data_IF_123575990865
#
_entry.id   IF_123575990865
#
_cell.length_a   1.000
_cell.length_b   1.000
_cell.length_c   1.000
_cell.angle_alpha   90.00
_cell.angle_beta   90.00
_cell.angle_gamma   90.00
#
_symmetry.space_group_name_H-M   'P 1'
#
loop_
_entity.id
_entity.type
_entity.pdbx_description
1 polymer ?
#
# COMPACT_ATOMS: atom_id res chain seq x y z
N UNK A 1 63.08 -30.94 -12.79
CA UNK A 1 62.82 -30.47 -11.68
C UNK A 1 61.87 -29.48 -11.98
N UNK A 2 61.12 -29.01 -10.63
CA UNK A 2 59.29 -28.98 -11.16
C UNK A 2 59.19 -27.18 -11.07
N UNK A 3 58.08 -27.21 -11.89
CA UNK A 3 58.02 -25.10 -12.16
C UNK A 3 56.57 -25.21 -11.81
N UNK A 4 57.14 -23.71 -10.50
CA UNK A 4 55.98 -23.14 -10.89
C UNK A 4 54.84 -23.18 -9.64
N UNK A 5 54.22 -22.19 -9.04
CA UNK A 5 53.07 -21.55 -8.68
C UNK A 5 51.86 -21.92 -7.49
N UNK A 6 53.23 -21.78 -6.49
CA UNK A 6 52.53 -20.97 -5.06
C UNK A 6 52.52 -19.71 -5.03
N UNK A 7 51.75 -19.05 -4.35
CA UNK A 7 50.68 -17.89 -4.39
C UNK A 7 50.14 -16.51 -5.34
N UNK A 8 48.92 -17.59 -5.67
CA UNK A 8 48.04 -16.64 -6.41
C UNK A 8 46.49 -17.03 -5.93
N UNK A 9 46.39 -18.32 -5.51
CA UNK A 9 44.82 -19.04 -5.55
C UNK A 9 43.88 -18.99 -4.13
N UNK A 10 44.62 -18.21 -3.47
CA UNK A 10 43.89 -17.67 -2.08
C UNK A 10 43.17 -16.33 -2.20
N UNK A 11 43.49 -15.29 -2.78
CA UNK A 11 42.63 -13.78 -2.63
C UNK A 11 41.77 -13.92 -3.60
N UNK A 12 41.49 -14.89 -4.15
CA UNK A 12 40.20 -14.30 -5.88
C UNK A 12 38.94 -15.22 -4.90
N UNK A 13 38.82 -15.77 -4.50
CA UNK A 13 37.76 -17.15 -3.18
C UNK A 13 37.45 -16.33 -3.00
N UNK A 14 37.25 -15.28 -1.93
CA UNK A 14 36.50 -14.70 -0.82
C UNK A 14 35.91 -13.37 -1.61
N UNK A 15 36.50 -12.73 -2.49
CA UNK A 15 35.80 -11.12 -3.46
C UNK A 15 34.29 -11.74 -3.79
N UNK A 16 33.96 -13.30 -4.21
CA UNK A 16 32.61 -13.78 -4.90
C UNK A 16 31.63 -14.15 -4.18
N UNK A 17 31.54 -14.01 -2.89
CA UNK A 17 30.90 -14.37 -1.29
C UNK A 17 30.10 -13.36 -1.24
N UNK A 18 29.99 -11.87 -1.32
CA UNK A 18 29.60 -10.75 -1.30
C UNK A 18 28.52 -9.98 -2.21
N UNK A 19 28.08 -10.58 -3.25
CA UNK A 19 27.07 -10.57 -4.44
C UNK A 19 26.24 -11.22 -4.45
N UNK A 20 25.93 -12.06 -3.03
CA UNK A 20 24.76 -13.53 -3.33
C UNK A 20 23.79 -13.13 -1.90
N UNK A 21 23.71 -11.85 -1.49
CA UNK A 21 22.42 -11.90 -0.19
C UNK A 21 21.59 -10.38 -0.43
N UNK A 22 21.45 -9.74 -1.81
CA UNK A 22 20.17 -8.41 -1.93
C UNK A 22 19.27 -9.82 -2.48
N UNK A 23 18.99 -10.65 -1.91
CA UNK A 23 17.00 -10.95 -2.30
C UNK A 23 16.33 -9.60 -2.62
N UNK A 24 16.59 -8.65 -3.11
CA UNK A 24 15.77 -7.50 -3.74
C UNK A 24 14.07 -8.60 -3.54
N UNK A 25 13.55 -8.39 -2.76
CA UNK A 25 11.95 -8.93 -2.22
C UNK A 25 11.76 -7.69 -3.01
N UNK A 26 11.47 -7.76 -4.67
CA UNK A 26 10.60 -7.20 -5.56
C UNK A 26 9.22 -7.41 -4.82
N UNK A 27 8.53 -5.89 -4.36
CA UNK A 27 7.33 -5.94 -4.23
C UNK A 27 6.64 -5.66 -5.62
N UNK A 28 6.38 -6.80 -6.06
CA UNK A 28 5.82 -6.87 -7.80
C UNK A 28 4.13 -6.17 -7.34
N UNK A 29 3.89 -4.83 -7.99
CA UNK A 29 2.56 -4.63 -7.78
C UNK A 29 2.42 -3.29 -7.92
N UNK A 30 1.93 -2.17 -8.63
CA UNK A 30 1.89 -0.91 -8.16
C UNK A 30 -0.09 -0.61 -8.24
N UNK A 31 -0.63 -0.59 -7.41
CA UNK A 31 -1.71 -0.12 -7.51
C UNK A 31 -1.90 0.85 -8.20
N UNK A 32 -2.71 1.39 -9.35
CA UNK A 32 -3.03 2.09 -9.64
C UNK A 32 -4.15 3.62 -9.81
N UNK A 33 -3.77 4.73 -9.46
CA UNK A 33 -5.08 5.61 -9.07
C UNK A 33 -6.55 5.65 -9.20
N UNK A 34 -6.59 5.17 -10.53
CA UNK A 34 -7.92 3.87 -10.89
C UNK A 34 -8.58 2.84 -10.19
N UNK A 35 -7.70 2.51 -9.42
CA UNK A 35 -8.54 1.68 -8.79
C UNK A 35 -9.46 2.17 -7.39
N UNK A 36 -9.00 3.54 -7.51
CA UNK A 36 -9.88 4.09 -6.62
C UNK A 36 -10.85 5.11 -6.74
N UNK A 37 -11.97 4.61 -7.43
CA UNK A 37 -13.00 5.18 -7.88
C UNK A 37 -13.72 6.00 -6.48
N UNK A 38 -13.62 7.11 -6.47
CA UNK A 38 -14.20 7.70 -5.41
C UNK A 38 -16.16 7.96 -6.22
N UNK A 39 -16.98 7.55 -4.94
CA UNK A 39 -18.31 7.68 -4.94
C UNK A 39 -18.73 8.89 -4.12
N UNK A 40 -19.51 10.24 -4.24
CA UNK A 40 -20.14 10.79 -3.34
C UNK A 40 -21.67 9.62 -2.99
N UNK A 41 -21.11 9.18 -0.86
CA UNK A 41 -21.97 8.87 -0.16
C UNK A 41 -22.48 9.58 0.94
N UNK A 42 -22.71 10.81 1.20
CA UNK A 42 -22.83 12.16 1.99
C UNK A 42 -22.68 13.17 1.20
N UNK A 43 -23.64 13.90 0.86
CA UNK A 43 -23.43 15.37 -0.35
C UNK A 43 -22.74 16.32 1.20
N UNK A 44 -21.85 17.39 0.23
CA UNK A 44 -21.26 18.51 0.80
C UNK A 44 -22.44 19.62 1.04
N UNK A 45 -22.97 19.92 2.28
CA UNK A 45 -24.47 20.22 2.47
C UNK A 45 -23.85 22.03 2.35
N UNK A 46 -22.86 22.45 2.62
CA UNK A 46 -22.52 24.13 2.20
C UNK A 46 -23.20 24.93 3.50
N UNK A 47 -23.25 24.89 4.72
CA UNK A 47 -24.01 25.56 5.35
C UNK A 47 -22.94 26.49 6.63
N UNK A 48 -21.59 26.26 5.66
CA UNK A 48 -20.81 27.34 6.32
C UNK A 48 -19.95 26.85 6.56
N UNK A 49 -18.03 27.33 7.05
CA UNK A 49 -17.05 27.02 7.81
C UNK A 49 -16.28 25.93 7.92
N UNK A 50 -17.65 24.18 7.67
CA UNK A 50 -16.85 23.58 8.26
C UNK A 50 -16.63 22.26 7.35
N UNK A 51 -15.03 21.21 7.89
CA UNK A 51 -14.96 20.35 6.57
C UNK A 51 -16.14 18.98 7.08
N UNK A 52 -16.42 18.72 5.63
CA UNK A 52 -17.60 17.84 5.12
C UNK A 52 -17.74 16.99 4.24
N UNK A 53 -19.36 16.87 3.54
CA UNK A 53 -18.85 15.74 2.39
C UNK A 53 -18.44 14.53 2.57
N UNK A 54 -18.55 13.16 2.24
CA UNK A 54 -17.70 12.16 2.18
C UNK A 54 -18.00 11.24 1.14
N UNK A 55 -17.01 10.96 0.11
CA UNK A 55 -16.60 10.25 -1.01
C UNK A 55 -15.67 8.69 -0.40
N UNK A 56 -16.13 7.70 -1.03
CA UNK A 56 -15.83 6.08 -0.62
C UNK A 56 -15.50 5.47 -2.17
N UNK A 57 -14.14 4.78 -2.12
CA UNK A 57 -13.80 4.08 -3.01
C UNK A 57 -13.85 2.77 -2.33
N UNK A 58 -13.58 1.80 -3.11
CA UNK A 58 -14.29 0.23 -2.27
C UNK A 58 -13.32 -1.08 -3.38
N UNK A 59 -12.29 -1.18 -2.39
CA UNK A 59 -11.16 -2.17 -3.51
C UNK A 59 -11.10 -3.54 -2.90
N UNK A 60 -11.27 -4.64 -3.99
CA UNK A 60 -10.42 -5.96 -3.39
C UNK A 60 -8.82 -5.96 -3.81
N UNK A 61 -8.00 -5.79 -2.92
CA UNK A 61 -7.01 -6.20 -3.65
C UNK A 61 -6.26 -7.28 -2.63
N UNK A 62 -5.49 -8.43 -3.70
CA UNK A 62 -4.83 -9.52 -3.60
C UNK A 62 -3.02 -8.79 -3.27
N UNK A 63 -3.08 -9.26 -1.70
CA UNK A 63 -1.55 -9.09 -1.43
C UNK A 63 -0.86 -10.48 -1.62
N UNK A 64 0.10 -10.58 -1.92
CA UNK A 64 0.88 -11.88 -2.67
C UNK A 64 2.24 -11.52 -2.61
N UNK A 65 3.10 -12.61 -1.95
CA UNK A 65 4.08 -12.69 -1.79
C UNK A 65 4.54 -14.27 -2.28
N UNK A 66 5.50 -14.02 -3.65
CA UNK A 66 6.40 -15.01 -3.91
C UNK A 66 7.58 -14.98 -2.96
N UNK A 67 7.35 -16.71 -2.66
CA UNK A 67 8.05 -17.25 -1.22
C UNK A 67 8.50 -18.82 -1.92
N UNK A 68 9.40 -19.22 -1.82
CA UNK A 68 9.81 -20.79 -2.38
C UNK A 68 9.42 -21.81 -1.49
N UNK A 69 8.83 -21.28 -0.28
CA UNK A 69 8.71 -22.46 0.41
C UNK A 69 6.95 -22.69 0.53
N UNK A 70 6.04 -21.19 0.34
CA UNK A 70 4.41 -21.59 0.53
C UNK A 70 4.52 -20.06 -0.36
N UNK A 71 3.40 -19.97 -1.68
CA UNK A 71 3.00 -18.41 -1.60
C UNK A 71 1.79 -18.07 -0.83
N UNK A 72 2.35 -17.38 0.26
CA UNK A 72 1.32 -16.81 0.50
C UNK A 72 0.59 -15.53 0.18
N UNK A 73 -1.07 -15.59 -0.12
CA UNK A 73 -2.01 -14.51 -0.50
C UNK A 73 -3.13 -14.47 0.40
N UNK A 74 -3.43 -13.31 0.56
CA UNK A 74 -4.28 -12.71 1.21
C UNK A 74 -5.24 -11.80 0.25
N UNK A 75 -6.45 -11.90 0.21
CA UNK A 75 -7.81 -10.94 -0.38
C UNK A 75 -8.24 -10.08 0.36
N UNK A 76 -7.58 -8.67 0.60
CA UNK A 76 -7.96 -7.70 1.59
C UNK A 76 -9.28 -6.64 0.93
N UNK A 77 -10.15 -6.64 1.62
CA UNK A 77 -11.54 -5.53 1.37
C UNK A 77 -10.78 -4.51 1.96
N UNK A 78 -11.37 -3.39 1.30
CA UNK A 78 -10.53 -1.96 1.56
C UNK A 78 -11.54 -1.01 1.12
N UNK A 79 -12.14 -0.59 2.20
CA UNK A 79 -12.95 1.09 1.41
C UNK A 79 -12.17 2.17 2.44
N UNK A 80 -11.76 2.87 1.43
CA UNK A 80 -11.30 4.26 1.38
C UNK A 80 -12.49 5.13 1.45
N UNK A 81 -12.80 6.09 2.43
CA UNK A 81 -13.35 7.51 2.81
C UNK A 81 -12.84 8.42 2.87
N UNK A 82 -12.82 9.26 2.11
CA UNK A 82 -12.08 10.32 2.09
C UNK A 82 -13.50 12.15 2.46
N UNK A 83 -13.05 12.87 2.87
CA UNK A 83 -13.72 14.30 3.15
C UNK A 83 -14.19 14.96 1.96
N UNK A 84 -14.94 15.54 1.53
CA UNK A 84 -14.90 16.20 -0.03
C UNK A 84 -14.23 17.83 0.24
N UNK A 85 -14.55 17.94 1.77
CA UNK A 85 -13.27 19.38 1.96
C UNK A 85 -13.01 18.83 3.11
N UNK A 86 -11.64 19.23 3.78
CA UNK A 86 -11.36 19.21 4.73
C UNK A 86 -10.41 20.60 4.89
N UNK A 87 -9.57 20.73 6.54
CA UNK A 87 -8.69 21.39 7.15
C UNK A 87 -7.77 22.28 5.74
N UNK A 88 -7.79 21.11 4.65
CA UNK A 88 -6.42 21.74 3.91
C UNK A 88 -7.05 22.28 2.71
N UNK A 89 -8.42 22.19 2.35
CA UNK A 89 -9.47 22.70 1.36
C UNK A 89 -9.94 21.30 0.81
N UNK A 90 -9.99 21.74 -0.85
CA UNK A 90 -10.93 20.72 -1.43
C UNK A 90 -10.27 19.61 -1.76
N UNK A 91 -11.00 18.27 -0.99
CA UNK A 91 -9.86 16.92 -1.94
C UNK A 91 -11.02 16.52 -3.20
N UNK A 92 -9.80 17.19 -4.09
CA UNK A 92 -10.74 16.15 -5.68
C UNK A 92 -9.62 14.89 -5.61
N UNK A 93 -10.76 14.63 -6.95
CA UNK A 93 -11.10 12.77 -6.71
C UNK A 93 -9.88 12.66 -7.32
N UNK A 94 -8.76 12.99 -8.34
CA UNK A 94 -7.97 12.39 -8.97
C UNK A 94 -6.73 12.76 -7.83
N UNK A 95 -6.69 13.60 -6.98
CA UNK A 95 -6.00 13.41 -5.95
C UNK A 95 -6.00 12.83 -4.81
N UNK A 96 -7.68 12.43 -4.59
CA UNK A 96 -7.96 11.18 -3.59
C UNK A 96 -7.51 9.72 -4.05
N UNK A 97 -7.86 10.01 -5.53
CA UNK A 97 -7.05 8.83 -6.04
C UNK A 97 -5.78 8.14 -5.93
N UNK A 98 -4.81 8.97 -6.40
CA UNK A 98 -3.36 9.50 -6.25
C UNK A 98 -2.89 9.08 -4.95
N UNK A 99 -3.46 10.00 -4.14
CA UNK A 99 -3.09 9.85 -2.51
C UNK A 99 -2.98 7.97 -2.08
N UNK A 100 -4.46 7.82 -2.35
CA UNK A 100 -4.97 5.93 -1.75
C UNK A 100 -4.26 5.31 -2.31
N UNK A 101 -3.43 5.01 -4.00
CA UNK A 101 -2.60 4.53 -4.71
C UNK A 101 -1.33 4.32 -3.92
N UNK A 102 -0.67 5.30 -3.87
CA UNK A 102 0.58 5.19 -3.15
C UNK A 102 0.43 5.12 -1.46
N UNK A 103 -0.48 5.34 -0.75
CA UNK A 103 -0.74 4.74 0.59
C UNK A 103 -0.86 3.49 0.92
N UNK A 104 -1.75 2.58 -0.18
CA UNK A 104 -1.79 1.40 -0.02
C UNK A 104 -0.62 0.59 -0.89
N UNK A 105 0.18 1.16 -1.55
CA UNK A 105 1.51 0.36 -2.05
C UNK A 105 2.56 0.68 -1.02
N UNK A 106 2.49 1.39 0.03
CA UNK A 106 3.75 1.81 1.00
C UNK A 106 3.03 0.60 2.20
N UNK A 107 1.60 0.28 2.18
CA UNK A 107 0.95 -0.27 3.36
C UNK A 107 1.48 -1.53 2.92
N UNK A 108 1.28 -2.21 1.54
CA UNK A 108 1.56 -3.24 0.90
C UNK A 108 2.70 -3.73 1.18
N UNK A 109 4.08 -3.39 0.98
CA UNK A 109 5.39 -3.15 1.22
C UNK A 109 5.80 -3.35 2.60
N UNK A 110 5.08 -2.61 3.28
CA UNK A 110 5.19 -2.81 4.63
C UNK A 110 4.25 -3.92 4.87
N UNK A 111 3.57 -4.72 5.02
CA UNK A 111 2.21 -5.74 5.39
C UNK A 111 3.27 -7.07 4.82
N UNK A 112 3.68 -6.79 3.64
CA UNK A 112 4.67 -8.01 2.28
C UNK A 112 5.79 -7.81 3.06
N UNK A 113 6.29 -7.32 3.58
CA UNK A 113 8.22 -7.77 4.95
C UNK A 113 7.82 -8.32 6.30
N UNK A 114 6.69 -8.49 6.90
CA UNK A 114 6.53 -8.60 8.25
C UNK A 114 6.12 -10.53 8.21
N UNK A 115 5.65 -11.05 6.98
CA UNK A 115 5.61 -12.44 6.81
C UNK A 115 4.27 -12.80 7.99
N UNK A 116 2.97 -12.25 7.70
CA UNK A 116 1.95 -12.41 9.16
C UNK A 116 0.91 -12.94 8.24
N UNK A 117 0.15 -13.82 9.20
CA UNK A 117 -1.10 -14.63 8.54
C UNK A 117 -2.07 -13.93 8.05
N UNK A 118 -2.66 -14.02 7.21
CA UNK A 118 -3.34 -13.88 6.05
C UNK A 118 -4.47 -13.05 6.75
N UNK A 119 -4.92 -12.89 7.71
CA UNK A 119 -6.33 -12.26 8.53
C UNK A 119 -5.54 -11.03 9.48
N UNK A 120 -4.24 -11.34 9.69
CA UNK A 120 -3.67 -10.04 10.48
C UNK A 120 -2.94 -9.16 8.94
N UNK A 121 -2.91 -9.46 8.18
CA UNK A 121 -2.34 -8.93 7.41
C UNK A 121 -3.15 -7.72 6.79
N UNK A 122 -4.34 -8.10 6.46
CA UNK A 122 -5.31 -7.32 5.88
C UNK A 122 -5.67 -6.31 7.03
N UNK A 123 -5.82 -6.57 8.50
CA UNK A 123 -5.67 -5.45 9.12
C UNK A 123 -4.91 -4.58 9.47
N UNK A 124 -3.68 -4.91 9.46
CA UNK A 124 -2.55 -3.98 10.10
C UNK A 124 -2.25 -3.50 7.75
N UNK A 125 -2.56 -3.88 6.92
CA UNK A 125 -2.80 -3.32 5.61
C UNK A 125 -3.73 -2.02 5.33
N UNK A 126 -4.82 -2.05 5.95
CA UNK A 126 -5.60 -1.15 6.46
C UNK A 126 -5.14 -0.38 7.69
N UNK A 127 -4.85 -0.55 8.65
CA UNK A 127 -3.73 0.58 9.65
C UNK A 127 -2.96 1.21 9.01
N UNK A 128 -2.15 0.55 8.13
CA UNK A 128 -1.16 1.87 7.95
C UNK A 128 -1.29 2.22 7.01
N UNK A 129 -2.44 1.81 5.44
CA UNK A 129 -2.82 3.01 4.96
C UNK A 129 -3.72 4.13 5.40
N UNK A 130 -4.25 3.71 6.27
CA UNK A 130 -5.26 4.98 7.43
C UNK A 130 -3.69 6.10 7.99
N UNK A 131 -3.04 5.02 8.52
CA UNK A 131 -2.21 6.21 9.38
C UNK A 131 -1.44 7.15 8.41
N UNK A 132 -1.08 6.37 6.56
CA UNK A 132 -0.36 7.17 5.64
C UNK A 132 -1.17 8.41 5.27
N UNK A 133 -2.60 8.10 5.05
CA UNK A 133 -3.18 8.82 4.69
C UNK A 133 -3.83 10.04 5.51
N UNK A 134 -3.71 9.49 6.98
CA UNK A 134 -4.66 10.69 8.02
C UNK A 134 -3.03 11.40 8.85
N UNK A 135 -1.95 11.04 8.93
CA UNK A 135 -0.72 11.51 10.11
C UNK A 135 -0.76 13.08 9.98
N UNK A 136 -1.00 13.26 11.11
CA UNK A 136 -1.50 14.90 11.29
C UNK A 136 -0.69 15.85 10.40
N UNK A 137 0.60 16.02 10.41
CA UNK A 137 1.49 16.95 10.02
C UNK A 137 1.93 16.23 8.66
N UNK A 138 1.81 15.42 8.10
CA UNK A 138 2.25 15.02 6.55
C UNK A 138 1.74 14.01 5.88
N UNK A 139 0.40 13.62 6.36
CA UNK A 139 -0.89 13.32 5.65
C UNK A 139 -1.42 13.74 4.64
N UNK A 140 -1.36 13.33 3.56
CA UNK A 140 -1.89 14.19 2.22
C UNK A 140 -3.53 14.46 2.02
N UNK A 141 -4.32 13.11 3.04
CA UNK A 141 -5.40 13.75 3.31
C UNK A 141 -5.84 13.12 4.75
N UNK A 142 -5.87 14.76 5.82
CA UNK A 142 -6.83 14.97 6.91
C UNK A 142 -8.25 14.16 6.71
N UNK A 143 -8.36 13.80 8.24
CA UNK A 143 -10.06 13.10 8.18
C UNK A 143 -10.25 12.09 7.07
N UNK A 144 -9.30 11.06 6.43
CA UNK A 144 -9.58 9.92 6.15
C UNK A 144 -9.63 9.21 6.63
N UNK A 145 -10.25 7.80 6.08
CA UNK A 145 -10.65 6.68 6.84
C UNK A 145 -10.45 5.40 6.26
N UNK A 146 -9.74 4.44 6.71
CA UNK A 146 -9.83 2.91 5.88
C UNK A 146 -10.33 2.20 6.56
N UNK A 147 -11.31 1.33 6.25
CA UNK A 147 -12.19 0.42 6.39
C UNK A 147 -12.08 -0.64 5.79
N UNK A 148 -13.40 -1.60 6.20
CA UNK A 148 -14.08 -2.78 5.42
C UNK A 148 -14.76 -2.40 4.54
N UNK A 149 -15.37 -3.14 3.39
CA UNK A 149 -16.44 -2.71 3.03
C UNK A 149 -17.90 -2.38 3.68
N UNK A 150 -18.33 -1.40 3.61
CA UNK A 150 -19.80 -0.59 4.79
C UNK A 150 -20.66 0.26 3.55
N UNK A 151 -20.00 1.37 2.88
CA UNK A 151 -21.38 1.57 1.83
C UNK A 151 -21.85 0.94 1.27
N UNK A 152 -22.86 0.70 0.96
CA UNK A 152 -23.80 0.44 0.52
C UNK A 152 -23.93 1.24 -1.32
N UNK A 153 -24.07 0.22 -2.09
CA UNK A 153 -23.98 1.10 -3.87
C UNK A 153 -22.74 1.76 -4.62
N UNK A 154 -22.04 1.26 -3.83
CA UNK A 154 -20.61 1.57 -3.95
C UNK A 154 -20.21 0.33 -4.78
N UNK A 155 -19.47 0.87 -5.84
CA UNK A 155 -18.92 -0.69 -6.62
C UNK A 155 -17.33 -0.95 -6.67
N UNK A 156 -17.20 -2.16 -5.99
CA UNK A 156 -15.48 -2.31 -5.93
C UNK A 156 -15.41 -2.32 -6.93
N UNK A 157 -13.60 -2.26 -6.83
CA UNK A 157 -12.56 -2.50 -8.06
C UNK A 157 -11.63 -3.99 -7.50
N UNK A 158 -11.46 -4.61 -8.35
CA UNK A 158 -10.31 -5.52 -7.70
C UNK A 158 -8.88 -5.24 -8.47
N UNK A 159 -7.51 -5.66 -7.44
CA UNK A 159 -6.53 -5.46 -8.00
C UNK A 159 -5.40 -6.47 -7.67
N UNK A 160 -5.60 -7.41 -8.42
CA UNK A 160 -4.39 -8.92 -8.40
C UNK A 160 -2.68 -8.55 -7.68
#
# INVERSE_FOLDING_TARGET
MPIRLTVVARGILLSLAILGAAQLACVGGHIPPSMFQFQNVVPYSGDGNETGGWKVAQVLILLSRISPSFPESATCDIEVGVPERNKKGWVLDEFAQTAAAKAADEAARIVLREQLPTALACKQFREHMERILTELDVGPIPGAKVTKFRAVGVHPKTFP
#
